data_IF_248145600128
#
_entry.id   IF_248145600128
#
_cell.length_a   1.000
_cell.length_b   1.000
_cell.length_c   1.000
_cell.angle_alpha   90.00
_cell.angle_beta   90.00
_cell.angle_gamma   90.00
#
_symmetry.space_group_name_H-M   'P 1'
#
loop_
_entity.id
_entity.type
_entity.pdbx_description
1 polymer ?
#
# COMPACT_ATOMS: atom_id res chain seq x y z
N UNK A 1 9.97 -10.65 27.50
CA UNK A 1 10.69 -10.57 26.45
C UNK A 1 10.01 -10.82 25.11
N UNK A 2 9.94 -9.66 24.13
CA UNK A 2 9.49 -9.56 22.90
C UNK A 2 10.36 -9.10 22.18
N UNK A 3 11.02 -10.19 21.03
CA UNK A 3 11.58 -10.01 20.14
C UNK A 3 11.90 -9.01 18.94
N UNK A 4 12.46 -8.02 19.76
CA UNK A 4 12.80 -7.12 18.59
C UNK A 4 14.35 -7.79 17.47
N UNK A 5 13.42 -8.03 16.70
CA UNK A 5 14.58 -8.89 15.39
C UNK A 5 14.60 -7.84 14.23
N UNK A 6 15.87 -7.07 13.78
CA UNK A 6 16.04 -6.17 13.02
C UNK A 6 16.23 -6.83 11.68
N UNK A 7 15.54 -6.69 10.77
CA UNK A 7 15.33 -6.89 9.20
C UNK A 7 14.68 -6.09 8.13
N UNK A 8 14.86 -6.24 7.18
CA UNK A 8 13.85 -5.44 5.89
C UNK A 8 12.58 -6.29 6.11
N UNK A 9 11.93 -5.10 5.80
CA UNK A 9 9.99 -5.54 6.36
C UNK A 9 9.90 -6.71 5.40
N UNK A 10 9.12 -7.45 5.86
CA UNK A 10 8.93 -8.67 4.99
C UNK A 10 7.16 -9.40 4.77
N UNK A 11 6.81 -9.23 3.57
CA UNK A 11 5.52 -9.00 3.18
C UNK A 11 4.88 -10.02 4.00
N UNK A 12 3.30 -10.28 4.49
CA UNK A 12 2.56 -11.36 5.59
C UNK A 12 2.85 -12.58 4.86
N UNK A 13 2.44 -13.76 5.15
CA UNK A 13 1.59 -14.59 4.59
C UNK A 13 0.12 -14.26 4.13
N UNK A 14 -0.86 -14.85 3.12
CA UNK A 14 -1.99 -14.60 2.47
C UNK A 14 -2.88 -14.87 4.57
N UNK A 15 -3.39 -13.61 4.64
CA UNK A 15 -4.25 -13.54 6.12
C UNK A 15 -3.63 -13.81 7.11
N UNK A 16 -1.99 -13.04 6.68
CA UNK A 16 -1.25 -13.29 8.21
C UNK A 16 -0.84 -11.26 8.03
N UNK A 17 -0.04 -10.90 9.27
CA UNK A 17 1.05 -9.52 9.03
C UNK A 17 2.05 -9.97 8.82
N UNK A 18 2.63 -8.92 8.09
CA UNK A 18 3.83 -9.19 7.70
C UNK A 18 5.14 -8.83 9.00
N UNK A 19 6.50 -9.32 8.75
CA UNK A 19 7.19 -8.92 9.96
C UNK A 19 7.51 -7.14 10.34
N UNK A 20 7.48 -7.23 11.02
CA UNK A 20 8.32 -5.58 11.55
C UNK A 20 9.17 -5.36 10.75
N UNK A 21 9.25 -3.71 10.09
CA UNK A 21 9.83 -3.45 9.44
C UNK A 21 10.72 -2.06 9.80
N UNK A 22 12.19 -1.72 9.82
CA UNK A 22 12.65 -0.80 10.19
C UNK A 22 13.01 0.53 9.12
N UNK A 23 11.88 1.33 9.73
CA UNK A 23 12.10 2.68 8.90
C UNK A 23 13.53 3.46 9.93
N UNK A 24 14.29 3.68 9.07
CA UNK A 24 15.88 4.87 10.08
C UNK A 24 15.02 6.12 9.22
N UNK A 25 14.52 7.06 9.85
CA UNK A 25 15.15 8.66 9.46
C UNK A 25 15.44 9.07 10.45
N UNK A 26 16.86 9.81 9.35
CA UNK A 26 17.53 10.73 9.71
C UNK A 26 17.70 12.17 9.47
N UNK A 27 17.44 13.01 10.40
CA UNK A 27 17.46 14.35 10.58
C UNK A 27 19.29 15.26 10.83
N UNK A 28 19.30 15.64 9.81
CA UNK A 28 20.86 16.63 9.86
C UNK A 28 20.35 17.87 10.75
N UNK A 29 20.54 18.24 11.99
CA UNK A 29 20.15 19.41 12.64
C UNK A 29 21.23 20.04 12.53
N UNK A 30 21.37 21.44 11.41
CA UNK A 30 22.54 22.12 11.50
C UNK A 30 22.54 23.32 12.01
N UNK A 31 22.81 23.50 13.55
CA UNK A 31 22.90 24.55 14.26
C UNK A 31 24.10 25.72 14.00
N UNK A 32 23.56 26.60 13.54
CA UNK A 32 24.50 27.81 12.82
C UNK A 32 24.45 29.16 14.01
N UNK A 33 26.05 28.95 14.51
CA UNK A 33 26.12 29.96 15.48
C UNK A 33 26.05 31.35 15.09
N UNK A 34 25.49 32.62 15.59
CA UNK A 34 25.57 34.03 15.02
C UNK A 34 25.62 34.90 16.03
N UNK A 35 26.71 36.54 15.79
CA UNK A 35 26.89 37.04 16.74
C UNK A 35 26.69 38.82 15.97
N UNK A 36 26.40 39.44 16.86
CA UNK A 36 25.91 41.02 15.96
C UNK A 36 27.21 41.98 16.22
N UNK A 37 27.82 42.68 14.92
CA UNK A 37 28.14 43.45 15.09
C UNK A 37 28.02 44.89 14.32
N UNK A 38 28.13 45.82 14.99
CA UNK A 38 27.52 46.96 14.70
C UNK A 38 25.73 46.89 13.73
N UNK A 39 24.57 46.49 14.48
CA UNK A 39 23.18 46.34 14.31
C UNK A 39 23.92 44.62 13.61
N UNK A 40 24.41 43.94 12.23
CA UNK A 40 24.06 42.69 11.70
C UNK A 40 24.81 41.82 12.54
N UNK A 41 24.14 40.77 12.16
CA UNK A 41 23.80 39.29 12.41
C UNK A 41 25.24 38.73 11.59
N UNK A 42 26.20 38.12 12.13
CA UNK A 42 27.17 37.70 11.51
C UNK A 42 27.53 36.09 12.12
N UNK A 43 27.78 35.16 10.75
CA UNK A 43 28.01 33.43 11.21
C UNK A 43 29.53 33.69 12.25
N UNK A 44 29.19 32.45 12.77
CA UNK A 44 30.43 31.73 14.00
C UNK A 44 30.94 30.81 12.75
N UNK A 45 32.35 30.83 12.43
CA UNK A 45 32.48 29.76 11.85
C UNK A 45 34.09 29.12 12.58
N UNK A 46 34.15 29.47 13.71
CA UNK A 46 35.13 28.99 14.89
C UNK A 46 34.98 29.77 16.19
N UNK A 47 35.56 29.09 16.88
CA UNK A 47 35.12 30.00 18.13
C UNK A 47 36.28 29.33 19.19
N UNK A 48 36.94 30.27 20.22
CA UNK A 48 38.28 30.16 20.60
C UNK A 48 38.16 30.37 22.03
N UNK A 49 38.66 30.05 22.91
CA UNK A 49 38.72 30.43 24.56
C UNK A 49 40.26 30.52 24.81
N UNK A 50 40.60 31.22 25.42
CA UNK A 50 42.00 31.51 25.71
C UNK A 50 42.73 31.28 26.94
N UNK A 51 43.11 29.96 26.94
CA UNK A 51 44.04 29.30 28.32
C UNK A 51 44.93 29.03 28.80
N UNK A 52 45.88 29.86 29.84
CA UNK A 52 46.97 29.98 29.82
C UNK A 52 47.83 30.66 28.83
N UNK A 53 47.34 31.88 28.34
CA UNK A 53 48.72 32.22 26.90
C UNK A 53 47.77 31.94 25.87
N UNK A 54 47.29 30.41 25.44
CA UNK A 54 47.16 29.73 24.25
C UNK A 54 45.79 29.85 23.98
N UNK A 55 45.25 29.99 22.23
CA UNK A 55 44.04 29.80 22.28
C UNK A 55 43.75 28.45 22.00
N UNK A 56 42.84 28.08 22.51
CA UNK A 56 41.84 26.46 22.53
C UNK A 56 40.83 26.51 21.54
N UNK A 57 40.39 25.72 20.67
CA UNK A 57 39.30 25.69 19.99
C UNK A 57 38.11 25.27 21.18
N UNK A 58 36.72 25.52 20.79
CA UNK A 58 35.59 25.60 22.04
C UNK A 58 35.21 24.18 20.93
N UNK A 59 34.47 23.08 21.18
CA UNK A 59 34.40 21.84 20.45
C UNK A 59 33.11 21.49 20.81
N UNK A 60 32.41 22.08 22.22
CA UNK A 60 31.00 21.60 22.82
C UNK A 60 30.59 22.94 23.45
N UNK A 61 29.19 22.98 23.72
CA UNK A 61 28.96 24.03 24.98
C UNK A 61 27.38 23.45 25.47
N UNK A 62 27.66 23.37 27.17
CA UNK A 62 26.27 22.79 27.82
C UNK A 62 25.75 23.92 28.68
N UNK A 63 24.51 24.01 29.21
CA UNK A 63 24.01 24.67 30.13
C UNK A 63 23.78 24.12 31.58
N UNK A 64 23.69 24.54 32.48
CA UNK A 64 23.44 23.96 33.45
C UNK A 64 21.83 23.89 33.91
N UNK A 65 21.33 22.97 34.13
CA UNK A 65 19.46 22.73 34.22
C UNK A 65 19.39 21.45 34.87
N UNK A 66 18.62 21.94 36.74
CA UNK A 66 18.47 21.34 37.44
C UNK A 66 19.40 20.36 38.44
N UNK A 67 20.85 21.31 38.02
CA UNK A 67 22.04 20.41 38.90
C UNK A 67 22.85 20.00 37.69
N UNK A 68 22.30 19.34 36.75
CA UNK A 68 22.82 18.67 35.79
C UNK A 68 23.63 19.64 34.36
N UNK A 69 24.90 19.04 33.77
CA UNK A 69 25.39 19.61 32.74
C UNK A 69 24.20 18.87 31.38
N UNK A 70 23.96 19.61 30.47
CA UNK A 70 22.87 19.39 29.32
C UNK A 70 23.73 20.35 28.56
N UNK A 71 24.12 19.62 27.01
CA UNK A 71 24.50 19.92 25.81
C UNK A 71 23.64 21.05 25.07
N UNK A 72 23.89 22.35 24.72
CA UNK A 72 23.26 23.64 24.23
C UNK A 72 22.85 22.86 23.05
N UNK A 73 23.60 21.74 22.40
CA UNK A 73 23.19 21.41 20.77
C UNK A 73 22.97 20.38 21.00
N UNK A 74 22.06 19.45 20.62
CA UNK A 74 22.15 18.11 20.40
C UNK A 74 20.97 17.62 21.31
N UNK A 75 20.78 17.97 22.32
CA UNK A 75 19.97 17.99 23.61
C UNK A 75 18.13 18.34 23.38
N UNK A 76 17.55 17.83 23.68
CA UNK A 76 15.72 18.67 23.78
C UNK A 76 14.96 18.53 22.61
N UNK A 77 15.75 17.68 21.54
CA UNK A 77 14.85 17.60 20.64
C UNK A 77 13.63 16.30 20.39
N UNK A 78 12.92 16.47 20.62
CA UNK A 78 11.59 15.14 21.13
C UNK A 78 10.97 15.09 19.51
N UNK A 79 10.83 13.86 19.04
CA UNK A 79 10.39 13.37 18.36
C UNK A 79 9.00 13.09 18.39
N UNK A 80 8.09 13.41 18.00
CA UNK A 80 6.32 12.97 18.58
C UNK A 80 6.14 12.76 17.58
N UNK A 81 5.65 10.89 17.49
CA UNK A 81 5.22 10.39 16.01
C UNK A 81 3.53 11.14 15.92
N UNK A 82 3.21 11.78 15.12
CA UNK A 82 1.28 12.07 14.90
C UNK A 82 0.75 11.50 13.90
N UNK A 83 1.49 10.55 13.25
CA UNK A 83 0.99 9.89 12.53
C UNK A 83 -0.53 8.58 13.34
N UNK A 84 -1.40 8.54 12.91
CA UNK A 84 -2.14 7.21 13.68
C UNK A 84 -1.62 5.91 12.97
N UNK A 85 -0.92 5.88 11.63
CA UNK A 85 -0.11 4.43 11.20
C UNK A 85 1.12 4.10 11.09
N UNK A 86 2.22 4.93 12.21
CA UNK A 86 2.90 4.24 12.49
C UNK A 86 2.77 3.82 13.70
N UNK A 87 3.77 2.24 13.72
CA UNK A 87 3.39 1.25 14.89
C UNK A 87 4.37 1.99 16.59
N UNK A 88 3.87 1.81 17.19
CA UNK A 88 4.55 2.06 18.65
C UNK A 88 5.84 1.39 19.69
N UNK A 89 6.42 1.46 20.52
CA UNK A 89 6.92 0.62 20.98
C UNK A 89 6.04 -0.88 21.70
N UNK A 90 4.99 -0.56 21.92
CA UNK A 90 4.32 -1.83 22.37
C UNK A 90 3.71 -2.42 21.22
N UNK A 91 3.93 -2.04 19.86
CA UNK A 91 3.42 -3.04 18.91
C UNK A 91 2.12 -3.00 18.13
N UNK A 92 1.55 -1.71 18.53
CA UNK A 92 -0.15 -1.24 17.90
C UNK A 92 0.00 -1.03 16.36
N UNK A 93 -0.82 -1.23 16.25
CA UNK A 93 -1.61 -1.07 14.29
C UNK A 93 -0.29 -0.35 13.74
N UNK A 94 -0.03 -1.24 12.97
CA UNK A 94 0.83 -0.96 11.68
C UNK A 94 0.29 -0.35 10.48
N UNK A 95 0.58 1.03 9.71
CA UNK A 95 0.09 1.49 8.41
C UNK A 95 0.24 0.19 7.70
N UNK A 96 0.25 -1.08 7.76
CA UNK A 96 0.20 -1.97 6.76
C UNK A 96 -1.33 -2.93 6.77
N UNK A 97 -1.87 -2.05 6.03
CA UNK A 97 -3.67 -2.66 5.86
C UNK A 97 -2.65 -4.14 4.82
N UNK A 98 -3.35 -5.32 5.15
CA UNK A 98 -2.67 -6.67 4.57
C UNK A 98 -3.97 -6.39 2.66
N UNK A 99 -3.49 -6.18 1.81
CA UNK A 99 -3.72 -6.63 0.54
C UNK A 99 -4.20 -7.59 0.27
N UNK A 100 -5.44 -7.67 0.33
CA UNK A 100 -6.35 -9.22 0.51
C UNK A 100 -7.06 -8.26 -0.83
N UNK A 101 -6.50 -7.94 -2.06
CA UNK A 101 -6.86 -7.48 -3.20
C UNK A 101 -6.53 -7.73 -4.50
N UNK A 102 -7.07 -8.97 -5.36
CA UNK A 102 -5.95 -8.89 -6.96
C UNK A 102 -6.72 -10.36 -7.71
N UNK A 103 -7.68 -10.69 -7.53
CA UNK A 103 -8.54 -11.86 -8.54
C UNK A 103 -7.62 -11.55 -9.96
N UNK A 104 -6.91 -12.86 -9.99
CA UNK A 104 -6.19 -12.75 -11.53
C UNK A 104 -6.33 -14.19 -12.22
N UNK A 105 -6.30 -14.61 -13.40
CA UNK A 105 -6.38 -15.50 -14.30
C UNK A 105 -4.90 -15.81 -14.61
N UNK A 106 -4.72 -17.60 -14.96
CA UNK A 106 -3.73 -17.78 -15.74
C UNK A 106 -3.51 -17.70 -16.93
N UNK A 107 -2.23 -17.20 -17.88
CA UNK A 107 -1.69 -17.18 -19.33
C UNK A 107 -2.47 -18.32 -19.69
N UNK A 108 -3.39 -17.96 -20.80
CA UNK A 108 -3.92 -18.69 -21.38
C UNK A 108 -5.59 -18.91 -21.46
N UNK A 109 -5.91 -18.47 -20.38
CA UNK A 109 -7.76 -17.59 -20.15
C UNK A 109 -7.91 -17.15 -20.99
N UNK A 110 -9.39 -17.81 -21.75
CA UNK A 110 -10.02 -17.15 -22.92
C UNK A 110 -10.88 -16.17 -22.54
N UNK A 111 -11.00 -14.90 -22.72
CA UNK A 111 -12.05 -13.73 -22.53
C UNK A 111 -13.09 -13.97 -23.58
N UNK A 112 -13.94 -13.73 -23.12
CA UNK A 112 -15.24 -13.38 -23.80
C UNK A 112 -15.29 -11.98 -24.56
N UNK A 113 -15.15 -11.89 -25.65
CA UNK A 113 -15.03 -10.14 -26.24
C UNK A 113 -16.38 -9.85 -26.48
N UNK A 114 -16.57 -8.43 -26.93
CA UNK A 114 -17.72 -7.99 -26.94
C UNK A 114 -18.56 -8.44 -28.35
N UNK A 115 -17.66 -9.00 -29.64
CA UNK A 115 -17.87 -9.32 -30.58
C UNK A 115 -17.92 -10.85 -30.97
N UNK A 116 -18.37 -11.60 -29.39
CA UNK A 116 -18.16 -13.05 -29.19
C UNK A 116 -17.22 -14.03 -29.45
N UNK A 117 -16.00 -13.43 -30.08
CA UNK A 117 -14.77 -13.84 -30.31
C UNK A 117 -14.09 -14.38 -28.84
N UNK A 118 -13.17 -14.96 -29.00
CA UNK A 118 -12.06 -15.12 -27.75
C UNK A 118 -10.96 -14.58 -27.66
N UNK A 119 -10.08 -14.13 -26.62
CA UNK A 119 -8.94 -13.82 -26.37
C UNK A 119 -8.12 -13.96 -25.62
N UNK A 120 -7.04 -14.41 -25.48
CA UNK A 120 -6.38 -15.41 -23.87
C UNK A 120 -6.25 -13.90 -23.18
N UNK A 121 -6.32 -13.92 -21.65
CA UNK A 121 -6.28 -12.67 -21.00
C UNK A 121 -4.82 -11.80 -20.88
N UNK A 122 -3.87 -12.21 -21.25
CA UNK A 122 -2.51 -11.87 -21.42
C UNK A 122 -2.24 -11.11 -22.45
N UNK A 123 -3.04 -10.74 -23.58
CA UNK A 123 -3.62 -10.58 -25.06
C UNK A 123 -4.25 -9.52 -24.77
N UNK A 124 -5.72 -9.31 -23.85
CA UNK A 124 -6.21 -8.24 -23.82
C UNK A 124 -5.29 -7.19 -23.10
N UNK A 125 -5.74 -5.73 -24.11
CA UNK A 125 -5.15 -4.83 -24.20
C UNK A 125 -6.26 -3.82 -23.90
N UNK A 126 -5.06 -2.36 -23.40
CA UNK A 126 -6.43 -1.14 -23.40
C UNK A 126 -6.95 -0.75 -24.27
N UNK A 127 -8.70 -0.38 -24.06
CA UNK A 127 -9.15 0.05 -25.39
C UNK A 127 -9.77 -1.47 -26.15
N UNK A 128 -9.46 -2.66 -26.20
CA UNK A 128 -10.00 -3.78 -26.03
C UNK A 128 -11.61 -3.70 -25.55
N UNK A 129 -12.77 -4.24 -26.29
CA UNK A 129 -14.17 -4.46 -25.46
C UNK A 129 -14.44 -5.84 -25.48
N UNK A 130 -15.15 -6.04 -24.00
CA UNK A 130 -15.06 -7.00 -23.73
C UNK A 130 -16.38 -7.84 -23.28
N UNK A 131 -17.08 -8.75 -23.43
CA UNK A 131 -18.20 -9.25 -23.27
C UNK A 131 -19.32 -8.52 -22.02
N UNK A 132 -20.00 -8.19 -22.22
CA UNK A 132 -20.87 -7.74 -20.97
C UNK A 132 -19.79 -6.54 -19.81
N UNK A 133 -18.81 -6.50 -19.55
CA UNK A 133 -17.85 -5.73 -19.11
C UNK A 133 -17.48 -4.35 -19.88
N UNK A 134 -17.63 -4.16 -21.45
CA UNK A 134 -17.31 -3.11 -21.72
C UNK A 134 -16.02 -2.84 -22.33
N UNK A 135 -15.85 -1.61 -22.51
CA UNK A 135 -14.43 -0.94 -22.24
C UNK A 135 -13.12 -1.29 -21.96
N UNK A 136 -11.99 -2.09 -22.37
CA UNK A 136 -10.73 -2.09 -21.29
C UNK A 136 -10.33 -0.86 -20.60
N UNK A 137 -9.75 -0.26 -20.01
CA UNK A 137 -9.37 0.95 -19.15
C UNK A 137 -8.04 0.49 -18.72
N UNK A 138 -7.63 -0.83 -18.34
CA UNK A 138 -6.35 -0.83 -17.40
C UNK A 138 -6.30 -2.60 -17.28
N UNK A 139 -4.88 -3.38 -17.64
CA UNK A 139 -4.52 -4.19 -17.59
C UNK A 139 -3.08 -4.59 -16.48
N UNK A 140 -3.09 -5.62 -16.01
CA UNK A 140 -2.30 -5.94 -14.95
C UNK A 140 -1.49 -7.03 -14.73
N UNK A 141 -0.73 -7.58 -14.09
CA UNK A 141 -0.01 -8.70 -14.11
C UNK A 141 0.75 -9.14 -12.88
N UNK A 142 0.39 -9.80 -12.15
CA UNK A 142 0.73 -10.49 -10.90
C UNK A 142 1.36 -11.90 -10.69
N UNK A 143 2.20 -11.49 -9.53
CA UNK A 143 2.63 -13.29 -8.54
C UNK A 143 2.05 -13.65 -7.77
N UNK A 144 1.26 -14.80 -7.59
CA UNK A 144 0.60 -14.97 -6.37
C UNK A 144 1.01 -16.49 -6.13
N UNK A 145 0.48 -17.26 -5.27
CA UNK A 145 0.89 -18.32 -4.25
C UNK A 145 -0.75 -19.26 -3.74
N UNK A 146 -1.38 -18.56 -4.80
CA UNK A 146 -2.55 -19.34 -3.79
C UNK A 146 -4.10 -19.24 -5.74
N UNK A 147 -3.11 -20.39 -6.20
CA UNK A 147 -4.11 -20.69 -7.15
C UNK A 147 -5.23 -22.14 -7.18
N UNK A 148 -6.27 -21.55 -7.96
CA UNK A 148 -7.35 -22.32 -7.90
C UNK A 148 -7.85 -22.66 -9.37
N UNK A 149 -8.93 -24.12 -9.21
CA UNK A 149 -8.94 -24.96 -10.39
C UNK A 149 -11.18 -24.24 -10.01
N UNK A 150 -11.59 -23.58 -10.58
CA UNK A 150 -12.82 -23.18 -10.71
C UNK A 150 -13.72 -23.69 -11.82
N UNK A 151 -13.90 -25.18 -12.09
CA UNK A 151 -14.63 -25.17 -13.16
C UNK A 151 -13.90 -25.31 -14.29
N UNK A 152 -12.69 -25.81 -14.56
CA UNK A 152 -11.65 -25.30 -15.61
C UNK A 152 -10.76 -24.60 -15.83
N UNK A 153 -11.41 -22.68 -14.99
CA UNK A 153 -10.64 -22.21 -15.04
C UNK A 153 -9.66 -21.56 -14.09
N UNK A 154 -8.55 -21.47 -14.20
CA UNK A 154 -7.16 -21.27 -13.58
C UNK A 154 -7.11 -20.01 -12.90
N UNK A 155 -7.72 -19.93 -11.61
CA UNK A 155 -7.61 -18.10 -11.05
C UNK A 155 -7.04 -18.36 -9.57
N UNK A 156 -6.86 -16.62 -9.53
CA UNK A 156 -6.41 -16.89 -8.16
C UNK A 156 -7.89 -17.28 -7.12
N UNK A 157 -7.33 -17.82 -5.57
CA UNK A 157 -8.21 -18.50 -4.73
C UNK A 157 -9.17 -16.54 -4.36
N UNK A 158 -8.39 -15.69 -4.72
CA UNK A 158 -9.19 -14.24 -4.00
C UNK A 158 -10.12 -13.76 -4.85
N UNK A 159 -10.48 -14.56 -6.57
CA UNK A 159 -10.63 -13.82 -7.51
C UNK A 159 -12.40 -13.84 -7.10
N UNK A 160 -13.27 -13.10 -7.26
CA UNK A 160 -14.75 -13.02 -7.18
C UNK A 160 -15.57 -13.52 -8.51
N UNK A 161 -16.29 -14.63 -7.79
CA UNK A 161 -17.14 -15.56 -8.98
C UNK A 161 -18.96 -15.22 -8.79
N UNK A 162 -19.62 -15.40 -9.98
CA UNK A 162 -20.99 -15.29 -9.89
C UNK A 162 -21.34 -16.90 -9.50
N UNK A 163 -21.88 -17.29 -8.59
CA UNK A 163 -21.87 -18.66 -8.12
C UNK A 163 -23.66 -19.05 -7.97
N UNK A 164 -24.62 -19.33 -8.25
CA UNK A 164 -25.95 -19.15 -7.92
C UNK A 164 -26.67 -18.23 -7.88
N UNK A 165 -26.49 -17.12 -8.18
CA UNK A 165 -26.83 -15.80 -8.16
C UNK A 165 -26.28 -14.80 -7.59
N UNK A 166 -25.20 -15.45 -6.38
CA UNK A 166 -24.42 -14.46 -5.69
C UNK A 166 -22.89 -14.67 -5.26
N UNK A 167 -22.26 -13.52 -5.32
CA UNK A 167 -20.70 -13.42 -5.54
C UNK A 167 -19.80 -13.68 -4.03
N UNK A 168 -19.16 -14.72 -4.40
CA UNK A 168 -18.17 -15.26 -3.90
C UNK A 168 -16.89 -14.96 -3.98
N UNK A 169 -15.63 -15.54 -3.17
CA UNK A 169 -14.79 -15.94 -3.41
C UNK A 169 -14.02 -17.53 -4.29
N UNK A 170 -13.33 -17.53 -5.19
CA UNK A 170 -13.17 -18.70 -5.08
C UNK A 170 -12.88 -19.86 -4.41
N UNK A 171 -12.16 -19.21 -3.26
CA UNK A 171 -11.52 -19.99 -2.04
C UNK A 171 -12.64 -20.78 -1.64
N UNK A 172 -13.77 -20.09 -1.26
CA UNK A 172 -14.79 -19.82 -0.39
C UNK A 172 -16.24 -20.81 -1.30
N UNK A 173 -15.58 -21.05 -2.62
CA UNK A 173 -16.56 -21.49 -3.38
C UNK A 173 -16.62 -22.96 -3.00
N UNK A 174 -18.11 -23.32 -3.51
CA UNK A 174 -18.41 -25.48 -3.42
C UNK A 174 -17.61 -26.04 -4.51
N UNK A 175 -17.32 -25.08 -5.79
CA UNK A 175 -16.48 -25.56 -6.95
C UNK A 175 -14.58 -25.51 -6.71
N UNK A 176 -14.61 -24.67 -5.95
CA UNK A 176 -13.46 -24.04 -6.12
C UNK A 176 -12.36 -25.10 -5.79
N UNK A 177 -11.28 -25.63 -6.21
CA UNK A 177 -10.46 -26.59 -5.63
C UNK A 177 -9.04 -26.45 -6.05
N UNK A 178 -8.41 -26.12 -4.78
CA UNK A 178 -6.87 -25.20 -4.32
C UNK A 178 -6.00 -25.98 -5.85
N UNK A 179 -5.17 -25.55 -6.27
CA UNK A 179 -3.73 -25.99 -6.97
C UNK A 179 -2.78 -26.05 -6.44
N UNK A 180 -2.83 -25.81 -4.89
CA UNK A 180 -1.32 -25.49 -4.17
C UNK A 180 -0.91 -24.26 -4.04
N UNK A 181 0.54 -23.93 -4.01
CA UNK A 181 1.13 -22.54 -3.16
C UNK A 181 2.46 -22.07 -4.19
N UNK A 182 2.15 -22.86 -5.18
CA UNK A 182 3.27 -22.84 -6.08
C UNK A 182 3.30 -21.06 -6.41
N UNK A 183 4.22 -20.51 -6.83
CA UNK A 183 4.20 -19.31 -7.67
C UNK A 183 3.68 -19.21 -8.94
N UNK A 184 2.81 -18.55 -9.51
CA UNK A 184 2.34 -18.46 -10.50
C UNK A 184 1.95 -16.93 -10.92
N UNK A 185 2.28 -16.71 -12.38
CA UNK A 185 2.23 -15.34 -12.52
C UNK A 185 0.79 -15.85 -13.55
N UNK A 186 -0.36 -14.30 -12.83
CA UNK A 186 -1.38 -14.84 -13.54
C UNK A 186 -1.55 -12.68 -13.58
N UNK A 187 -2.59 -12.65 -14.70
CA UNK A 187 -3.39 -11.79 -15.21
C UNK A 187 -4.83 -11.40 -15.29
N UNK A 188 -4.83 -9.88 -15.41
CA UNK A 188 -6.40 -9.45 -15.20
C UNK A 188 -6.56 -7.72 -15.87
N UNK A 189 -7.48 -7.34 -16.05
CA UNK A 189 -7.68 -5.92 -16.60
C UNK A 189 -9.13 -5.76 -15.75
N UNK A 190 -8.97 -4.01 -16.18
CA UNK A 190 -9.85 -3.10 -16.07
C UNK A 190 -11.41 -3.26 -16.89
N UNK A 191 -12.21 -2.96 -16.67
CA UNK A 191 -13.30 -3.43 -17.70
C UNK A 191 -14.34 -1.77 -17.54
N UNK A 192 -15.14 -1.03 -18.24
CA UNK A 192 -16.08 -0.82 -17.85
C UNK A 192 -17.64 -0.86 -16.96
N UNK A 193 -17.91 -1.88 -17.06
CA UNK A 193 -19.37 -2.38 -16.31
C UNK A 193 -18.30 -4.02 -15.48
N UNK A 194 -16.78 -3.90 -14.97
CA UNK A 194 -16.64 -4.51 -13.79
C UNK A 194 -16.41 -5.57 -14.05
N UNK A 195 -16.83 -6.04 -15.49
CA UNK A 195 -17.12 -7.75 -15.33
C UNK A 195 -16.76 -8.46 -16.64
N UNK A 196 -16.07 -9.62 -16.40
CA UNK A 196 -15.50 -10.41 -16.88
C UNK A 196 -16.23 -12.23 -17.30
N UNK A 197 -16.19 -12.59 -18.48
CA UNK A 197 -16.99 -13.97 -18.70
C UNK A 197 -16.33 -15.08 -19.65
N UNK A 198 -16.06 -15.46 -18.95
CA UNK A 198 -15.08 -17.00 -19.30
C UNK A 198 -15.70 -17.91 -19.36
N UNK A 199 -16.00 -18.75 -20.11
CA UNK A 199 -16.70 -20.13 -20.48
C UNK A 199 -18.18 -19.88 -19.83
N UNK A 200 -19.00 -18.62 -20.38
CA UNK A 200 -19.83 -18.77 -19.88
C UNK A 200 -20.11 -18.69 -17.97
N UNK A 201 -19.11 -18.63 -17.17
CA UNK A 201 -18.87 -18.13 -15.94
C UNK A 201 -18.84 -16.30 -15.74
N UNK A 202 -19.11 -16.21 -14.94
CA UNK A 202 -19.30 -14.61 -14.11
C UNK A 202 -18.49 -14.20 -13.31
N UNK A 203 -17.13 -13.64 -13.72
CA UNK A 203 -15.71 -12.64 -12.87
C UNK A 203 -16.12 -11.29 -12.15
N UNK A 204 -16.11 -11.17 -11.14
CA UNK A 204 -15.14 -9.59 -11.37
C UNK A 204 -14.19 -8.82 -12.13
N UNK A 205 -13.98 -7.80 -12.31
CA UNK A 205 -12.84 -7.36 -13.23
C UNK A 205 -11.55 -7.12 -11.67
N UNK A 206 -10.54 -6.26 -11.96
CA UNK A 206 -9.52 -5.67 -10.99
C UNK A 206 -9.90 -4.62 -9.91
N UNK A 207 -11.14 -4.58 -9.33
CA UNK A 207 -11.09 -3.99 -8.20
C UNK A 207 -10.27 -3.53 -6.81
N UNK A 208 -9.98 -2.39 -6.77
CA UNK A 208 -9.74 -1.68 -5.14
C UNK A 208 -10.52 -1.94 -4.31
N UNK A 209 -9.45 -2.10 -3.09
CA UNK A 209 -10.06 -2.57 -1.98
C UNK A 209 -11.48 -2.02 -1.23
N UNK A 210 -11.88 -0.90 -1.77
CA UNK A 210 -13.03 0.19 -0.81
C UNK A 210 -14.20 -0.51 -2.13
N UNK A 211 -14.23 -0.97 -3.41
CA UNK A 211 -15.38 -1.49 -3.76
C UNK A 211 -15.76 -3.18 -3.67
N UNK A 212 -14.91 -3.60 -3.44
CA UNK A 212 -15.22 -5.39 -2.96
C UNK A 212 -16.18 -5.14 -1.80
N UNK A 213 -15.76 -4.74 -0.67
CA UNK A 213 -16.44 -4.23 0.27
C UNK A 213 -17.81 -3.72 -0.31
N UNK A 214 -17.87 -2.94 -0.74
CA UNK A 214 -19.08 -1.98 -1.44
C UNK A 214 -19.98 -3.44 -2.20
N UNK A 215 -19.09 -3.97 -2.74
CA UNK A 215 -19.94 -5.33 -3.63
C UNK A 215 -20.67 -6.42 -2.51
N UNK A 216 -20.17 -6.77 -1.32
CA UNK A 216 -20.20 -7.44 -0.53
C UNK A 216 -21.56 -6.57 0.33
N UNK A 217 -21.43 -5.26 0.87
CA UNK A 217 -22.95 -4.73 1.54
C UNK A 217 -24.35 -4.26 0.22
N UNK A 218 -23.93 -3.75 -0.98
CA UNK A 218 -24.90 -3.53 -1.96
C UNK A 218 -25.22 -4.26 -3.26
N UNK A 219 -24.35 -5.21 -3.01
CA UNK A 219 -24.33 -6.56 -4.42
C UNK A 219 -24.66 -5.97 -5.44
N UNK A 220 -25.08 -6.19 -6.87
CA UNK A 220 -25.26 -6.22 -7.93
C UNK A 220 -25.65 -4.43 -8.51
N UNK A 221 -26.26 -3.50 -7.63
CA UNK A 221 -26.64 -2.48 -7.54
C UNK A 221 -25.28 -1.67 -7.47
N UNK A 222 -23.97 -1.96 -6.71
CA UNK A 222 -22.83 -1.30 -7.50
C UNK A 222 -22.53 -1.25 -8.93
N UNK A 223 -22.46 -1.91 -9.86
CA UNK A 223 -22.28 -2.11 -10.86
C UNK A 223 -23.27 -0.84 -11.44
N UNK A 224 -24.31 -0.62 -11.58
CA UNK A 224 -24.72 1.07 -12.18
C UNK A 224 -24.39 2.01 -11.95
N UNK A 225 -23.96 2.18 -10.27
CA UNK A 225 -23.43 3.25 -9.97
C UNK A 225 -22.06 3.44 -9.09
N UNK A 226 -21.13 2.70 -10.01
CA UNK A 226 -19.85 2.99 -9.42
C UNK A 226 -19.18 4.19 -9.70
N UNK A 227 -19.15 4.75 -10.94
CA UNK A 227 -18.83 5.63 -11.04
C UNK A 227 -18.85 6.74 -10.23
N UNK A 228 -20.27 6.96 -9.69
CA UNK A 228 -20.69 8.29 -8.84
C UNK A 228 -20.20 7.48 -7.49
N UNK A 229 -20.06 6.38 -6.79
CA UNK A 229 -19.37 5.91 -5.32
C UNK A 229 -17.33 5.97 -5.96
N UNK A 230 -17.11 6.12 -6.72
CA UNK A 230 -15.40 6.34 -7.29
C UNK A 230 -15.48 7.55 -7.10
N UNK A 231 -15.60 8.62 -7.77
CA UNK A 231 -15.82 10.10 -7.61
C UNK A 231 -15.96 10.61 -5.91
N UNK A 232 -17.14 9.70 -4.91
CA UNK A 232 -16.76 10.38 -4.01
C UNK A 232 -16.22 9.56 -2.86
N UNK A 233 -14.97 8.83 -3.65
CA UNK A 233 -14.31 8.19 -2.94
C UNK A 233 -12.49 8.96 -3.15
N UNK A 234 -12.58 9.37 -4.24
CA UNK A 234 -11.71 10.36 -4.86
C UNK A 234 -11.65 11.84 -4.01
N UNK A 235 -12.78 12.29 -3.72
CA UNK A 235 -12.94 13.61 -3.21
C UNK A 235 -12.89 13.37 -1.75
N UNK A 236 -13.13 12.06 -1.15
CA UNK A 236 -12.72 11.54 -0.13
C UNK A 236 -11.33 11.58 0.63
N UNK A 237 -10.92 10.73 -0.57
CA UNK A 237 -9.41 10.79 -0.05
C UNK A 237 -8.30 12.06 -0.46
N UNK A 238 -8.85 12.79 -1.72
CA UNK A 238 -8.43 14.45 -1.74
C UNK A 238 -8.20 14.63 -0.32
N UNK A 239 -9.60 14.96 0.67
CA UNK A 239 -10.06 15.23 1.53
C UNK A 239 -9.85 15.18 2.99
N UNK A 240 -8.74 13.85 3.34
CA UNK A 240 -8.23 13.25 3.74
C UNK A 240 -6.44 13.41 3.71
N UNK A 241 -6.23 13.17 2.37
CA UNK A 241 -4.87 13.96 2.46
C UNK A 241 -4.50 15.52 2.62
N UNK A 242 -5.48 16.39 2.29
CA UNK A 242 -5.62 17.87 2.65
C UNK A 242 -6.14 18.19 3.90
N UNK A 243 -6.77 17.76 4.69
CA UNK A 243 -6.94 18.01 6.37
C UNK A 243 -6.09 17.87 6.68
N UNK A 244 -5.55 19.36 7.69
CA UNK A 244 -4.65 19.32 8.53
C UNK A 244 -4.94 19.64 9.45
#
# INVERSE_FOLDING_TARGET
MSHYTAGTAIGGQPGGSGGDGKAVVIFTIGVQGNFKVGGAWKAIDAAFFKVGGAWKSITAGYVKIGGAWKALFNNGINFVSTAAGFGNAEGGTSSGGGGTGGGCFMPGTMITMADGTFKAVELVDIGDEVSVGGKVFATAKFLIENLYDYKGVQVSGTHMVKEDGKWTRVENSKHGVSLGNDEAIVYVFGSENRRIIIDGIEFTDYFELTEQQELENHGEQIFSNWQDHDRQIHDKNVNILNAS
#
